data_IF_324721088603
#
_entry.id   IF_324721088603
#
_cell.length_a   1.000
_cell.length_b   1.000
_cell.length_c   1.000
_cell.angle_alpha   90.00
_cell.angle_beta   90.00
_cell.angle_gamma   90.00
#
_symmetry.space_group_name_H-M   'P 1'
#
loop_
_entity.id
_entity.type
_entity.pdbx_description
1 polymer ?
#
# COMPACT_ATOMS: atom_id res chain seq x y z
N UNK A 1 24.71 17.50 11.70
CA UNK A 1 23.38 17.38 11.58
C UNK A 1 23.07 18.93 11.15
N UNK A 2 23.46 19.74 11.57
CA UNK A 2 22.83 21.36 10.90
C UNK A 2 23.53 21.48 9.95
N UNK A 3 23.54 20.94 9.13
CA UNK A 3 24.53 21.20 7.79
C UNK A 3 24.25 20.96 6.34
N UNK A 4 23.03 20.15 6.85
CA UNK A 4 22.48 19.27 5.70
C UNK A 4 21.27 20.60 5.35
N UNK A 5 21.02 21.17 3.90
CA UNK A 5 19.89 21.53 3.10
C UNK A 5 18.72 21.40 3.22
N UNK A 6 18.04 21.13 3.51
CA UNK A 6 16.49 20.46 3.97
C UNK A 6 15.63 22.04 4.53
N UNK A 7 16.10 22.89 3.93
CA UNK A 7 15.18 24.24 4.33
C UNK A 7 14.03 24.82 2.99
N UNK A 8 14.64 23.98 2.31
CA UNK A 8 13.67 24.26 1.35
C UNK A 8 12.80 23.39 0.59
N UNK A 9 11.49 23.72 0.19
CA UNK A 9 10.37 22.22 -0.28
C UNK A 9 11.18 22.08 -1.90
N UNK A 10 12.21 22.72 -2.63
CA UNK A 10 12.87 22.57 -3.42
C UNK A 10 13.87 21.27 -3.09
N UNK A 11 14.60 21.79 -1.93
CA UNK A 11 16.03 20.70 -1.62
C UNK A 11 15.31 19.63 -1.05
N UNK A 12 14.19 19.34 -0.36
CA UNK A 12 12.98 18.04 -0.30
C UNK A 12 13.04 17.19 -1.89
N UNK A 13 11.74 18.12 -2.28
CA UNK A 13 12.14 17.10 -3.82
C UNK A 13 13.19 16.82 -4.46
N UNK A 14 14.16 17.39 -4.85
CA UNK A 14 15.44 16.93 -5.04
C UNK A 14 16.37 15.70 -4.48
N UNK A 15 15.93 15.59 -3.27
CA UNK A 15 16.76 14.67 -2.24
C UNK A 15 15.61 13.66 -1.99
N UNK A 16 14.03 13.67 -2.09
CA UNK A 16 13.30 12.61 -2.52
C UNK A 16 13.36 11.69 -4.27
N UNK A 17 14.01 12.46 -4.88
CA UNK A 17 14.44 11.98 -6.65
C UNK A 17 15.57 11.40 -6.14
N UNK A 18 16.30 11.61 -5.78
CA UNK A 18 17.53 10.86 -5.37
C UNK A 18 17.71 9.74 -4.34
N UNK A 19 16.34 9.67 -3.58
CA UNK A 19 15.89 8.55 -2.31
C UNK A 19 15.38 7.67 -3.08
N UNK A 20 14.89 7.74 -3.89
CA UNK A 20 14.03 6.81 -4.66
C UNK A 20 14.32 6.31 -5.78
N UNK A 21 15.48 6.77 -6.02
CA UNK A 21 16.48 6.13 -7.01
C UNK A 21 17.62 5.07 -6.64
N UNK A 22 17.67 5.34 -5.43
CA UNK A 22 18.36 4.48 -4.58
C UNK A 22 17.86 3.42 -4.24
N UNK A 23 16.73 3.30 -3.68
CA UNK A 23 15.13 2.37 -3.45
C UNK A 23 15.24 1.81 -4.64
N UNK A 24 15.06 2.22 -5.77
CA UNK A 24 15.16 1.72 -7.08
C UNK A 24 16.29 0.85 -7.32
N UNK A 25 17.13 1.45 -6.95
CA UNK A 25 18.33 0.60 -7.42
C UNK A 25 18.83 -0.56 -6.55
N UNK A 26 18.75 -0.43 -5.25
CA UNK A 26 18.68 -1.35 -3.99
C UNK A 26 17.73 -2.33 -4.27
N UNK A 27 16.47 -2.33 -4.60
CA UNK A 27 15.53 -2.81 -5.23
C UNK A 27 15.97 -4.15 -6.50
N UNK A 28 17.13 -3.75 -7.12
CA UNK A 28 17.42 -4.35 -8.48
C UNK A 28 18.56 -5.50 -7.98
N UNK A 29 19.33 -4.66 -6.78
CA UNK A 29 20.36 -5.84 -6.44
C UNK A 29 20.44 -6.80 -5.78
N UNK A 30 19.12 -7.90 -5.97
CA UNK A 30 19.35 -8.98 -4.82
C UNK A 30 18.29 -9.73 -5.37
N UNK A 31 17.69 -10.98 -5.04
CA UNK A 31 16.39 -11.53 -4.79
C UNK A 31 15.35 -11.39 -3.65
N UNK A 32 15.56 -10.07 -3.48
CA UNK A 32 14.52 -9.81 -2.36
C UNK A 32 14.35 -8.11 -2.96
N UNK A 33 14.91 -7.45 -3.92
CA UNK A 33 14.62 -6.23 -3.93
C UNK A 33 13.57 -5.60 -4.92
N UNK A 34 12.70 -6.38 -6.10
CA UNK A 34 11.53 -5.92 -6.27
C UNK A 34 10.19 -6.14 -5.49
N UNK A 35 10.70 -6.48 -3.98
CA UNK A 35 9.65 -6.34 -3.48
C UNK A 35 9.23 -5.72 -2.51
N UNK A 36 10.12 -4.37 -2.55
CA UNK A 36 9.78 -2.67 -2.04
C UNK A 36 9.29 -1.86 -2.63
N UNK A 37 9.34 -1.76 -4.57
CA UNK A 37 9.47 -0.98 -5.13
C UNK A 37 8.21 -1.08 -6.21
N UNK A 38 7.06 -0.51 -6.34
CA UNK A 38 6.13 -0.46 -7.04
C UNK A 38 6.38 0.75 -8.60
N UNK A 39 6.23 0.10 -9.68
CA UNK A 39 6.62 1.39 -10.46
C UNK A 39 5.90 2.50 -10.67
N UNK A 40 6.38 3.39 -10.61
CA UNK A 40 5.10 4.86 -10.35
C UNK A 40 4.58 4.71 -11.57
N UNK A 41 4.73 5.06 -13.24
CA UNK A 41 3.46 4.58 -13.91
C UNK A 41 1.80 4.01 -13.60
N UNK A 42 2.61 2.92 -12.82
CA UNK A 42 1.27 1.67 -12.26
C UNK A 42 0.18 1.99 -10.77
N UNK A 43 1.29 2.93 -9.89
CA UNK A 43 0.62 3.61 -8.88
C UNK A 43 -0.26 4.24 -9.53
N UNK A 44 0.62 5.93 -10.39
CA UNK A 44 -0.42 6.71 -10.63
C UNK A 44 -1.78 6.38 -11.33
N UNK A 45 -1.85 5.52 -11.99
CA UNK A 45 -2.59 4.45 -12.83
C UNK A 45 -3.52 4.32 -12.04
N UNK A 46 -2.93 3.10 -10.84
CA UNK A 46 -3.94 2.71 -9.86
C UNK A 46 -4.97 3.85 -9.09
N UNK A 47 -3.61 5.21 -8.78
CA UNK A 47 -4.57 6.31 -8.15
C UNK A 47 -5.59 7.00 -8.88
N UNK A 48 -5.50 7.43 -10.31
CA UNK A 48 -6.76 7.79 -11.39
C UNK A 48 -7.77 7.14 -11.36
N UNK A 49 -7.77 5.75 -11.34
CA UNK A 49 -8.67 4.81 -11.26
C UNK A 49 -9.70 4.90 -9.91
N UNK A 50 -8.74 5.27 -8.84
CA UNK A 50 -9.95 4.66 -7.56
C UNK A 50 -9.61 6.67 -6.95
N UNK A 51 -9.42 7.66 -7.16
CA UNK A 51 -9.28 8.76 -7.56
C UNK A 51 -9.69 9.12 -5.94
N UNK A 52 -8.86 9.49 -4.80
CA UNK A 52 -8.75 9.40 -3.89
C UNK A 52 -9.33 11.28 -3.53
N UNK A 53 -10.18 11.27 -2.66
CA UNK A 53 -10.78 12.87 -2.23
C UNK A 53 -10.14 12.92 -0.59
N UNK A 54 -9.84 14.64 -0.69
CA UNK A 54 -9.98 15.14 0.56
C UNK A 54 -10.56 14.76 1.69
N UNK A 55 -10.97 14.13 2.83
CA UNK A 55 -11.08 13.59 3.83
C UNK A 55 -11.30 11.84 4.39
N UNK A 56 -11.15 11.57 2.83
CA UNK A 56 -11.04 9.94 2.78
C UNK A 56 -9.62 9.79 3.66
N UNK A 57 -9.46 8.27 4.41
CA UNK A 57 -8.63 7.29 4.41
C UNK A 57 -7.90 6.67 3.90
N UNK A 58 -6.88 6.73 3.37
CA UNK A 58 -6.12 6.19 2.34
C UNK A 58 -4.96 5.10 3.01
N UNK A 59 -5.00 3.82 3.05
CA UNK A 59 -4.53 2.52 3.63
C UNK A 59 -3.12 2.02 2.82
N UNK A 60 -2.46 1.69 3.11
CA UNK A 60 -1.46 0.63 2.54
C UNK A 60 -1.21 -0.45 3.42
N UNK A 61 -1.42 -1.31 3.27
CA UNK A 61 -1.20 -2.62 4.60
C UNK A 61 0.35 -3.37 4.36
N UNK A 62 1.15 -3.21 3.05
CA UNK A 62 2.40 -3.37 2.90
C UNK A 62 3.21 -2.47 2.01
N UNK A 63 3.46 -1.61 3.17
CA UNK A 63 4.12 -0.09 2.68
C UNK A 63 4.95 0.18 2.01
N UNK A 64 6.03 -1.13 1.88
CA UNK A 64 7.15 -1.27 1.95
C UNK A 64 8.11 0.26 1.70
N UNK A 65 8.42 0.86 0.25
CA UNK A 65 9.01 2.21 0.01
C UNK A 65 7.88 3.23 0.00
N UNK A 66 6.72 3.29 0.80
CA UNK A 66 5.62 4.57 0.99
C UNK A 66 5.33 4.57 -0.49
N UNK A 67 5.64 3.97 -1.88
CA UNK A 67 5.32 4.76 -2.92
C UNK A 67 3.48 4.72 -3.29
N UNK A 68 2.99 4.21 -2.85
CA UNK A 68 1.40 4.42 -3.30
C UNK A 68 1.00 5.77 -2.27
N UNK A 69 1.55 6.02 -0.72
CA UNK A 69 1.29 6.84 0.00
C UNK A 69 1.50 7.98 -0.65
N UNK A 70 2.83 8.24 -0.82
CA UNK A 70 3.88 9.30 -1.26
C UNK A 70 2.94 10.05 -2.98
N UNK A 71 2.61 8.94 -3.73
CA UNK A 71 1.86 9.39 -5.01
C UNK A 71 0.37 9.69 -4.76
N UNK A 72 -0.10 9.18 -3.60
CA UNK A 72 -1.39 9.51 -3.66
C UNK A 72 -1.27 10.88 -2.75
N UNK A 73 -0.64 11.42 -1.65
CA UNK A 73 -0.34 12.44 -0.88
C UNK A 73 -0.20 13.68 -2.40
N UNK A 74 0.71 13.55 -3.57
CA UNK A 74 0.81 14.34 -4.48
C UNK A 74 -0.41 14.56 -5.15
N UNK A 75 -0.77 13.28 -5.80
CA UNK A 75 -2.20 13.69 -5.71
C UNK A 75 -3.11 14.39 -5.49
N UNK A 76 -3.77 14.19 -4.30
CA UNK A 76 -4.57 14.69 -3.49
C UNK A 76 -4.24 16.36 -3.14
N UNK A 77 -3.10 16.85 -2.71
CA UNK A 77 -2.53 17.76 -2.75
C UNK A 77 -2.38 19.01 -4.02
N UNK A 78 -2.39 18.25 -5.23
CA UNK A 78 -2.36 19.08 -6.62
C UNK A 78 -3.95 19.11 -6.87
N UNK A 79 -5.05 18.54 -6.40
CA UNK A 79 -6.04 18.72 -6.51
C UNK A 79 -7.26 19.41 -5.44
N UNK A 80 -6.68 19.26 -3.95
CA UNK A 80 -7.37 20.29 -3.40
C UNK A 80 -7.42 21.09 -3.48
N UNK A 81 -8.31 22.14 -2.94
CA UNK A 81 -8.21 23.28 -2.33
C UNK A 81 -7.18 23.77 -1.31
N UNK A 82 -6.38 24.81 -1.55
CA UNK A 82 -5.48 25.10 -0.52
C UNK A 82 -6.18 26.08 0.53
N UNK A 83 -6.37 25.34 1.85
CA UNK A 83 -7.02 25.96 2.70
C UNK A 83 -6.21 25.28 4.06
N UNK A 84 -5.85 26.00 5.39
CA UNK A 84 -5.69 25.48 6.61
C UNK A 84 -6.12 24.23 6.65
N UNK A 85 -7.67 24.12 6.52
CA UNK A 85 -7.82 22.57 7.49
C UNK A 85 -8.26 21.39 6.35
N UNK A 86 -8.31 21.64 5.02
CA UNK A 86 -7.65 20.63 3.80
C UNK A 86 -5.98 20.41 4.74
N UNK A 87 -5.01 20.95 4.10
CA UNK A 87 -4.04 20.93 4.63
C UNK A 87 -3.77 20.08 5.57
N UNK A 88 -4.79 20.19 6.72
CA UNK A 88 -4.35 19.17 8.10
C UNK A 88 -4.93 18.06 7.84
N UNK A 89 -5.88 17.88 7.23
CA UNK A 89 -6.76 16.92 7.22
C UNK A 89 -5.63 15.79 6.06
N UNK A 90 -5.23 16.55 4.97
CA UNK A 90 -4.47 15.82 4.15
C UNK A 90 -2.89 15.23 5.33
N UNK A 91 -2.30 16.30 6.03
CA UNK A 91 -1.52 15.72 6.53
C UNK A 91 -1.42 14.68 8.05
N UNK A 92 -2.77 14.95 8.84
CA UNK A 92 -3.27 14.19 10.25
C UNK A 92 -3.73 13.04 9.58
N UNK A 93 -4.65 12.94 9.10
CA UNK A 93 -5.79 12.10 9.24
C UNK A 93 -6.09 11.44 8.14
N UNK A 94 -4.96 11.49 6.67
CA UNK A 94 -5.53 10.65 5.18
C UNK A 94 -4.42 9.46 5.17
N UNK A 95 -3.17 9.37 5.74
CA UNK A 95 -2.27 8.32 4.98
C UNK A 95 -2.11 7.53 6.30
N UNK A 96 -2.41 6.07 6.05
CA UNK A 96 -2.28 4.90 7.35
C UNK A 96 -1.54 3.88 6.32
N UNK A 97 -0.17 3.14 7.03
CA UNK A 97 -0.15 2.27 6.62
C UNK A 97 0.38 1.07 7.49
N UNK A 98 0.82 -0.12 7.05
CA UNK A 98 1.27 -0.93 8.19
C UNK A 98 2.52 -0.87 7.28
N UNK A 99 3.94 -2.17 8.25
CA UNK A 99 5.06 -2.30 7.33
C UNK A 99 6.10 -3.32 8.55
N UNK A 100 5.91 -4.32 8.30
CA UNK A 100 6.65 -5.69 8.76
C UNK A 100 8.32 -5.62 9.38
N UNK A 101 8.60 -5.44 7.98
CA UNK A 101 10.01 -4.79 7.72
C UNK A 101 10.84 -3.88 8.70
N UNK A 102 11.85 -4.06 8.99
CA UNK A 102 12.43 -3.34 9.70
C UNK A 102 12.82 -1.55 8.34
N UNK A 103 13.69 -2.22 7.99
CA UNK A 103 14.27 -1.68 6.66
C UNK A 103 13.06 -1.18 6.03
N UNK A 104 12.14 -1.78 5.53
CA UNK A 104 11.19 -0.91 4.20
C UNK A 104 10.48 0.18 5.05
N UNK A 105 10.22 -0.35 6.80
CA UNK A 105 9.42 0.82 7.71
C UNK A 105 10.17 1.84 7.62
N UNK A 106 11.47 2.38 7.67
CA UNK A 106 12.00 2.93 7.68
C UNK A 106 12.59 4.01 6.31
N UNK A 107 12.48 3.20 5.35
CA UNK A 107 12.61 3.77 3.89
C UNK A 107 11.13 4.12 3.75
N UNK A 108 10.26 3.92 3.82
CA UNK A 108 8.92 4.62 3.97
C UNK A 108 8.67 6.01 4.82
N UNK A 109 9.15 5.54 5.97
CA UNK A 109 8.94 6.73 6.80
C UNK A 109 9.78 7.92 6.24
N UNK A 110 10.85 7.83 5.70
CA UNK A 110 11.76 8.84 5.13
C UNK A 110 10.96 9.03 3.67
N UNK A 111 11.10 8.16 2.83
CA UNK A 111 9.96 8.78 1.76
C UNK A 111 9.30 9.59 2.50
N UNK A 112 8.18 9.15 2.50
CA UNK A 112 7.04 10.11 2.98
C UNK A 112 7.34 11.41 3.67
N UNK A 113 8.18 11.70 4.62
CA UNK A 113 8.86 12.92 5.49
C UNK A 113 9.20 13.86 3.73
N UNK A 114 9.89 13.22 3.16
CA UNK A 114 10.83 14.05 1.82
C UNK A 114 9.79 14.24 0.69
N UNK A 115 8.86 13.80 0.66
CA UNK A 115 7.32 14.14 -0.16
C UNK A 115 6.65 15.13 0.73
N UNK A 116 7.06 16.00 1.79
CA UNK A 116 6.27 16.74 2.67
C UNK A 116 5.16 16.28 3.97
N UNK A 117 4.95 15.14 3.83
CA UNK A 117 4.31 14.55 4.74
C UNK A 117 4.91 14.39 6.26
N UNK A 118 4.80 15.19 6.85
CA UNK A 118 5.50 15.62 8.67
C UNK A 118 5.34 14.67 9.22
N UNK A 119 4.04 14.32 9.60
CA UNK A 119 3.80 12.79 10.77
C UNK A 119 3.34 11.87 9.73
N UNK A 120 4.54 10.51 9.34
CA UNK A 120 4.09 9.55 8.36
C UNK A 120 3.18 8.63 9.80
N UNK A 121 1.78 8.53 9.30
CA UNK A 121 1.16 7.10 10.38
C UNK A 121 1.37 6.30 9.96
N UNK A 122 2.62 5.60 10.05
CA UNK A 122 3.08 3.89 9.62
C UNK A 122 3.23 3.21 10.73
N UNK A 123 2.66 2.01 11.60
CA UNK A 123 3.18 1.15 12.19
C UNK A 123 4.02 0.37 11.64
N UNK A 124 4.91 0.05 12.36
CA UNK A 124 5.93 -0.83 12.07
C UNK A 124 5.18 -2.51 12.94
N UNK A 125 4.64 -2.93 12.07
CA UNK A 125 4.40 -4.54 12.40
C UNK A 125 3.60 -5.11 11.65
N UNK A 126 3.42 -6.83 11.46
CA UNK A 126 2.73 -7.19 10.47
C UNK A 126 1.40 -7.09 10.71
N UNK A 127 1.19 -6.56 9.71
CA UNK A 127 -0.89 -6.49 8.96
C UNK A 127 -1.22 -8.04 9.30
N UNK A 128 -0.65 -9.19 9.02
CA UNK A 128 -1.52 -10.31 9.26
C UNK A 128 -1.40 -11.02 10.77
N UNK A 129 -0.76 -10.17 11.36
CA UNK A 129 -0.34 -10.50 13.06
C UNK A 129 -1.78 -10.62 13.82
N UNK A 130 -3.10 -9.67 13.19
CA UNK A 130 -4.36 -9.68 13.94
C UNK A 130 -5.22 -10.21 13.32
N UNK A 131 -6.44 -11.10 14.13
CA UNK A 131 -7.47 -11.27 13.59
C UNK A 131 -8.11 -10.62 13.04
N UNK A 132 -9.01 -10.86 11.47
CA UNK A 132 -9.32 -10.23 10.39
C UNK A 132 -10.89 -9.75 11.50
N UNK A 133 -11.38 -10.68 12.05
CA UNK A 133 -12.91 -10.29 12.87
C UNK A 133 -13.16 -9.02 13.44
N UNK A 134 -11.12 -8.77 14.03
CA UNK A 134 -11.24 -7.81 15.66
C UNK A 134 -11.18 -6.67 14.65
N UNK A 135 -11.29 -6.25 13.26
CA UNK A 135 -11.42 -4.77 12.69
C UNK A 135 -12.59 -4.34 12.40
N UNK A 136 -12.86 -3.39 13.37
CA UNK A 136 -13.96 -2.90 13.65
C UNK A 136 -14.31 -1.76 12.71
N UNK A 137 -15.77 -1.20 12.37
CA UNK A 137 -16.15 -0.08 11.56
C UNK A 137 -15.08 0.97 11.60
N UNK A 138 -14.77 1.64 13.15
CA UNK A 138 -13.72 2.85 13.12
C UNK A 138 -12.33 2.35 12.54
N UNK A 139 -12.50 1.13 12.68
CA UNK A 139 -10.94 1.14 11.93
C UNK A 139 -10.32 0.58 10.42
N UNK A 140 -11.44 1.24 9.54
CA UNK A 140 -11.52 0.85 8.37
C UNK A 140 -11.13 2.34 7.53
N UNK A 141 -10.55 1.96 6.67
CA UNK A 141 -10.85 2.69 5.74
C UNK A 141 -11.77 3.10 3.95
N UNK A 142 -11.72 4.90 3.72
CA UNK A 142 -11.82 4.91 2.36
C UNK A 142 -11.15 3.92 1.11
N UNK A 143 -10.01 4.17 1.19
CA UNK A 143 -9.26 3.81 0.21
C UNK A 143 -8.60 3.17 0.56
N UNK A 144 -8.47 1.83 -0.46
CA UNK A 144 -6.99 1.02 0.12
C UNK A 144 -5.64 0.74 -1.04
N UNK A 145 -4.58 1.42 -1.50
CA UNK A 145 -3.65 0.81 -2.33
C UNK A 145 -2.28 -0.05 -1.87
N UNK A 146 -1.97 -0.96 -2.27
CA UNK A 146 -1.03 -2.06 -2.19
C UNK A 146 -1.07 -2.52 -3.33
N UNK A 147 0.39 -3.09 -2.85
CA UNK A 147 1.65 -3.91 -3.97
C UNK A 147 1.66 -5.03 -2.35
N UNK A 148 0.87 -6.22 -1.69
CA UNK A 148 1.47 -6.75 -1.44
C UNK A 148 2.28 -8.05 -1.60
N UNK A 149 3.66 -8.76 -0.70
CA UNK A 149 4.35 -9.81 -1.27
C UNK A 149 3.57 -10.70 -1.90
N UNK A 150 4.14 -11.18 -3.32
CA UNK A 150 3.67 -11.94 -4.36
C UNK A 150 3.89 -13.61 -4.12
N UNK A 151 4.77 -13.84 -3.29
CA UNK A 151 5.15 -15.24 -2.56
C UNK A 151 5.82 -15.04 -0.65
N UNK A 152 5.96 -16.49 -0.35
CA UNK A 152 5.88 -16.56 0.89
C UNK A 152 4.74 -17.50 1.52
N UNK A 153 4.92 -18.37 2.50
CA UNK A 153 4.08 -18.75 3.40
C UNK A 153 4.32 -18.53 4.93
N UNK A 154 2.84 -17.96 4.71
CA UNK A 154 2.58 -17.27 6.36
C UNK A 154 2.51 -19.03 7.38
N UNK A 155 3.04 -18.68 8.44
CA UNK A 155 3.06 -19.81 9.49
C UNK A 155 1.55 -19.95 10.11
N UNK A 156 0.73 -21.24 10.47
CA UNK A 156 0.37 -21.91 10.59
C UNK A 156 -0.72 -20.59 11.90
N UNK A 157 -0.02 -20.27 12.69
CA UNK A 157 -0.48 -19.39 14.02
C UNK A 157 -1.06 -18.17 13.37
N UNK A 158 -0.47 -17.37 11.84
CA UNK A 158 -1.15 -16.28 11.63
C UNK A 158 -2.26 -16.51 10.54
N UNK A 159 -2.64 -17.82 9.52
CA UNK A 159 -3.15 -18.21 9.01
C UNK A 159 -4.55 -18.23 9.67
N UNK A 160 -4.48 -18.53 11.25
CA UNK A 160 -5.86 -18.69 12.25
C UNK A 160 -6.64 -17.60 12.34
N UNK A 161 -6.16 -16.63 12.29
CA UNK A 161 -6.27 -15.22 12.21
C UNK A 161 -7.29 -14.71 10.76
N UNK A 162 -7.72 -15.51 9.99
CA UNK A 162 -8.39 -15.48 8.22
C UNK A 162 -9.58 -16.48 8.74
N UNK A 163 -10.63 -16.11 7.97
CA UNK A 163 -11.68 -17.13 7.22
C UNK A 163 -11.57 -18.22 6.60
N UNK A 164 -10.45 -17.45 5.24
CA UNK A 164 -9.86 -18.85 4.25
C UNK A 164 -8.65 -19.21 4.75
N UNK A 165 -8.23 -20.07 5.49
CA UNK A 165 -6.96 -20.45 5.71
C UNK A 165 -6.13 -21.03 4.19
N UNK A 166 -5.34 -20.38 4.57
CA UNK A 166 -4.21 -20.76 3.02
C UNK A 166 -2.48 -20.21 3.66
N UNK A 167 -1.54 -21.06 3.04
CA UNK A 167 -0.02 -20.49 3.64
C UNK A 167 0.23 -19.31 2.54
N UNK A 168 -0.68 -19.24 1.71
CA UNK A 168 -0.32 -18.24 0.39
C UNK A 168 -0.64 -16.42 1.15
N UNK A 169 0.87 -15.61 1.16
CA UNK A 169 0.73 -14.72 2.05
C UNK A 169 -0.26 -13.80 1.32
N UNK A 170 -0.14 -13.77 -0.10
CA UNK A 170 -1.07 -12.82 -0.93
C UNK A 170 -2.52 -12.94 -0.54
N UNK A 171 -3.01 -13.97 -0.70
CA UNK A 171 -4.27 -14.42 -0.31
C UNK A 171 -4.92 -13.97 0.96
N UNK A 172 -3.82 -13.81 2.02
CA UNK A 172 -4.13 -13.48 3.41
C UNK A 172 -4.16 -11.99 3.64
N UNK A 173 -3.34 -11.27 2.83
CA UNK A 173 -3.64 -9.76 2.81
C UNK A 173 -4.99 -9.09 1.86
N UNK A 174 -5.41 -10.40 1.12
CA UNK A 174 -6.63 -9.32 0.05
C UNK A 174 -7.69 -10.05 0.98
N UNK A 175 -7.97 -10.88 1.75
CA UNK A 175 -8.85 -11.08 2.90
C UNK A 175 -8.56 -9.90 3.88
N UNK A 176 -7.38 -9.42 4.26
CA UNK A 176 -7.23 -8.54 5.18
C UNK A 176 -8.06 -6.45 4.95
N UNK A 177 -7.74 -6.46 3.30
CA UNK A 177 -8.10 -5.25 2.67
C UNK A 177 -9.49 -5.51 2.69
N UNK A 178 -9.82 -6.71 2.19
CA UNK A 178 -12.05 -6.37 2.09
C UNK A 178 -12.31 -6.26 3.23
N UNK A 179 -11.61 -6.36 4.57
CA UNK A 179 -12.20 -6.72 5.65
C UNK A 179 -11.90 -5.21 6.21
N UNK A 180 -10.47 -4.77 5.88
CA UNK A 180 -10.06 -2.78 6.33
C UNK A 180 -11.27 -1.96 5.37
N UNK A 181 -11.92 -2.24 4.40
CA UNK A 181 -12.40 -1.36 3.45
C UNK A 181 -13.69 -0.93 4.05
N UNK A 182 -14.17 0.05 3.99
CA UNK A 182 -15.79 0.95 4.31
C UNK A 182 -16.51 0.12 3.41
N UNK A 183 -17.83 0.08 3.62
CA UNK A 183 -18.74 0.40 3.02
C UNK A 183 -18.54 1.58 1.81
N UNK A 184 -18.76 1.13 0.05
CA UNK A 184 -18.70 1.98 -0.76
C UNK A 184 -17.06 2.80 -0.71
N UNK A 185 -16.53 1.84 0.42
CA UNK A 185 -14.85 2.19 -0.15
C UNK A 185 -14.21 1.44 -1.36
N UNK A 186 -13.36 2.19 -1.66
CA UNK A 186 -12.37 1.83 -2.81
C UNK A 186 -11.20 0.91 -3.10
N UNK A 187 -10.52 -0.16 -3.61
CA UNK A 187 -9.49 -0.60 -3.34
C UNK A 187 -8.53 -0.92 -4.77
N UNK A 188 -7.43 -0.54 -5.03
CA UNK A 188 -6.63 -1.39 -6.42
C UNK A 188 -5.49 -2.16 -5.44
N UNK A 189 -5.28 -3.11 -5.84
CA UNK A 189 -4.64 -4.33 -5.21
C UNK A 189 -3.33 -5.11 -6.24
N UNK A 190 -2.60 -4.69 -5.95
CA UNK A 190 -1.78 -5.83 -7.29
C UNK A 190 -1.36 -7.23 -6.54
N UNK A 191 -1.73 -7.99 -7.47
CA UNK A 191 -1.88 -9.29 -6.96
C UNK A 191 -0.95 -10.21 -8.76
N UNK A 192 -1.14 -11.92 -7.98
CA UNK A 192 -0.52 -12.58 -9.16
C UNK A 192 -1.72 -12.91 -9.77
N UNK A 193 -1.75 -12.90 -11.55
CA UNK A 193 -2.53 -13.76 -11.96
C UNK A 193 -2.86 -14.83 -11.85
N UNK A 194 -1.98 -15.44 -11.41
CA UNK A 194 -2.31 -16.95 -11.13
C UNK A 194 -3.89 -17.14 -9.70
N UNK A 195 -4.26 -15.80 -8.91
CA UNK A 195 -5.33 -15.85 -8.20
C UNK A 195 -6.50 -15.94 -9.35
N UNK A 196 -6.53 -15.87 -10.60
CA UNK A 196 -7.44 -16.23 -11.86
C UNK A 196 -7.34 -17.58 -11.78
N UNK A 197 -6.69 -18.36 -12.38
CA UNK A 197 -6.38 -20.04 -13.31
C UNK A 197 -6.25 -20.87 -11.89
N UNK A 198 -5.78 -20.41 -10.78
CA UNK A 198 -5.74 -21.77 -10.02
C UNK A 198 -6.95 -22.36 -9.09
N UNK A 199 -6.78 -23.47 -9.59
CA UNK A 199 -8.25 -24.70 -9.05
C UNK A 199 -8.21 -25.01 -7.81
N UNK A 200 -6.93 -24.81 -6.77
CA UNK A 200 -6.75 -25.00 -5.42
C UNK A 200 -8.41 -24.30 -4.48
N UNK A 201 -8.74 -25.00 -3.50
CA UNK A 201 -9.94 -24.70 -2.46
C UNK A 201 -9.30 -23.34 -2.16
N UNK A 202 -8.46 -22.90 -1.66
CA UNK A 202 -8.40 -21.44 -1.16
C UNK A 202 -8.51 -20.42 -2.39
N UNK A 203 -8.11 -20.75 -3.47
CA UNK A 203 -8.31 -20.11 -4.45
C UNK A 203 -9.69 -19.73 -4.90
N UNK A 204 -10.29 -20.89 -5.08
CA UNK A 204 -11.55 -20.73 -5.74
C UNK A 204 -12.28 -19.90 -4.31
N UNK A 205 -12.50 -20.21 -3.58
CA UNK A 205 -12.75 -19.28 -2.05
C UNK A 205 -12.70 -18.28 -1.79
N UNK A 206 -11.37 -17.94 -2.23
CA UNK A 206 -10.98 -16.34 -2.86
C UNK A 206 -12.09 -15.38 -3.42
N UNK A 207 -11.53 -16.26 -4.46
CA UNK A 207 -12.74 -15.20 -5.45
C UNK A 207 -13.59 -15.37 -5.82
N UNK A 208 -14.11 -16.03 -4.73
CA UNK A 208 -16.27 -16.28 -4.88
C UNK A 208 -16.05 -14.79 -3.54
N UNK A 209 -15.52 -15.28 -2.10
CA UNK A 209 -15.63 -14.14 -1.33
C UNK A 209 -15.37 -12.77 -1.90
N UNK A 210 -14.35 -12.46 -3.52
CA UNK A 210 -14.13 -11.21 -3.83
C UNK A 210 -15.48 -10.56 -4.59
N UNK A 211 -16.13 -11.46 -5.07
CA UNK A 211 -17.06 -11.35 -6.12
C UNK A 211 -18.65 -11.19 -5.27
N UNK A 212 -18.89 -11.74 -4.15
CA UNK A 212 -19.29 -11.53 -3.31
C UNK A 212 -19.81 -10.29 -2.13
N UNK A 213 -18.51 -10.03 -1.80
CA UNK A 213 -18.36 -8.75 -0.75
C UNK A 213 -17.72 -7.41 -1.57
N UNK A 214 -17.45 -7.86 -2.52
CA UNK A 214 -17.03 -6.50 -3.56
C UNK A 214 -17.72 -6.18 -4.89
N UNK A 215 -17.65 -5.01 -5.67
CA UNK A 215 -17.41 -4.63 -7.14
C UNK A 215 -16.49 -4.82 -7.70
N UNK A 216 -16.33 -6.41 -8.21
CA UNK A 216 -14.65 -6.27 -8.83
C UNK A 216 -15.01 -5.65 -10.49
N UNK A 217 -14.90 -4.26 -10.94
CA UNK A 217 -14.92 -3.62 -11.96
C UNK A 217 -13.50 -3.31 -12.86
N UNK A 218 -12.72 -3.21 -12.47
CA UNK A 218 -11.25 -3.98 -13.51
C UNK A 218 -10.50 -4.44 -12.97
N UNK A 219 -10.04 -5.23 -13.73
CA UNK A 219 -8.64 -6.16 -13.97
C UNK A 219 -7.63 -5.60 -15.28
N UNK A 220 -6.62 -4.73 -14.68
CA UNK A 220 -5.20 -4.07 -15.41
C UNK A 220 -4.68 -5.61 -15.27
N UNK A 221 -4.50 -6.23 -16.19
CA UNK A 221 -3.19 -7.58 -16.94
C UNK A 221 -2.19 -6.61 -17.46
N UNK A 222 -0.90 -6.97 -16.80
CA UNK A 222 0.44 -6.34 -16.73
C UNK A 222 1.42 -7.47 -17.86
N UNK A 223 2.46 -6.99 -18.00
CA UNK A 223 3.55 -7.32 -18.84
C UNK A 223 4.15 -8.37 -18.36
N UNK A 224 4.43 -9.33 -18.80
CA UNK A 224 5.37 -10.20 -18.06
C UNK A 224 7.18 -9.09 -17.51
N UNK A 225 7.28 -9.39 -16.54
CA UNK A 225 8.80 -8.72 -16.36
C UNK A 225 8.37 -7.01 -15.67
N UNK A 226 7.13 -6.41 -15.62
CA UNK A 226 6.78 -5.53 -14.72
C UNK A 226 7.44 -5.71 -13.23
N UNK A 227 7.64 -6.78 -12.87
CA UNK A 227 7.92 -6.23 -10.99
C UNK A 227 9.24 -7.28 -11.15
N UNK A 228 10.01 -7.73 -12.29
CA UNK A 228 10.97 -8.51 -12.18
C UNK A 228 12.05 -6.94 -11.91
N UNK A 229 13.20 -7.04 -10.79
CA UNK A 229 14.30 -6.61 -10.95
C UNK A 229 15.34 -7.02 -11.53
#
# INVERSE_FOLDING_TARGET
>A
ADSLPFKSSKDKHELSHLYETKIKNMGNAGRNGGQYYTPRPLIRAMIDIINPQIGEKVYDGAVGSAGFLCEAYDYMYKRMEKNVDNLKILQENTFFGKEKKNLAYVMGVMNMILHGIEAPNIKHTNTLGEPIRDIQEKDRYHVILANPPFGGKERPEVQQNFDIKTGETAFLFMQHFIKSLKAGGRAAIVIKNTILSNSDNASIALRKHILESCNLHTILDMPAGTFTG
#
